data_IF_192650965556
#
_entry.id   IF_192650965556
#
_cell.length_a   1.000
_cell.length_b   1.000
_cell.length_c   1.000
_cell.angle_alpha   90.00
_cell.angle_beta   90.00
_cell.angle_gamma   90.00
#
_symmetry.space_group_name_H-M   'P 1'
#
loop_
_entity.id
_entity.type
_entity.pdbx_description
1 polymer ?
#
# COMPACT_ATOMS: atom_id res chain seq x y z
N UNK A 1 9.06 -37.00 -11.00
CA UNK A 1 7.46 -37.08 -10.09
C UNK A 1 7.37 -35.93 -9.58
N UNK A 2 6.52 -34.73 -9.38
CA UNK A 2 6.45 -33.75 -8.89
C UNK A 2 6.25 -34.03 -7.50
N UNK A 3 6.83 -33.56 -6.88
CA UNK A 3 6.40 -33.92 -5.13
C UNK A 3 4.95 -33.14 -4.97
N UNK A 4 3.98 -34.34 -4.31
CA UNK A 4 3.03 -33.80 -3.90
C UNK A 4 2.84 -32.68 -2.93
N UNK A 5 3.96 -32.63 -2.13
CA UNK A 5 3.87 -31.60 -0.93
C UNK A 5 4.16 -30.24 -1.76
N UNK A 6 5.37 -30.25 -2.73
CA UNK A 6 5.82 -28.87 -3.45
C UNK A 6 4.51 -28.42 -4.27
N UNK A 7 3.49 -28.77 -4.83
CA UNK A 7 2.46 -28.65 -5.51
C UNK A 7 1.97 -27.70 -4.66
N UNK A 8 1.50 -28.81 -3.23
CA UNK A 8 -0.14 -27.93 -2.16
C UNK A 8 0.93 -26.25 -2.18
N UNK A 9 2.05 -26.82 -1.40
CA UNK A 9 2.62 -25.27 -0.87
C UNK A 9 2.72 -24.32 -1.90
N UNK A 10 2.83 -24.50 -3.28
CA UNK A 10 3.48 -23.62 -4.44
C UNK A 10 1.72 -22.63 -4.14
N UNK A 11 0.32 -23.60 -4.26
CA UNK A 11 -0.94 -23.32 -5.03
C UNK A 11 -1.30 -21.99 -3.16
N UNK A 12 -1.25 -22.52 -2.33
CA UNK A 12 -1.33 -21.74 -0.78
C UNK A 12 -0.25 -20.69 -0.66
N UNK A 13 0.85 -20.69 -1.20
CA UNK A 13 1.39 -19.24 -1.73
C UNK A 13 1.40 -18.20 -2.09
N UNK A 14 0.70 -19.07 -3.73
CA UNK A 14 -0.20 -18.02 -4.53
C UNK A 14 -1.19 -17.31 -4.15
N UNK A 15 -2.36 -18.28 -3.40
CA UNK A 15 -3.44 -17.98 -2.78
C UNK A 15 -3.28 -17.04 -1.57
N UNK A 16 -2.24 -17.61 -0.74
CA UNK A 16 -2.13 -16.06 0.03
C UNK A 16 -1.61 -14.83 -0.46
N UNK A 17 -0.77 -14.97 -1.03
CA UNK A 17 0.14 -13.49 -1.99
C UNK A 17 -1.51 -12.84 -2.44
N UNK A 18 -2.51 -13.59 -2.87
CA UNK A 18 -3.36 -12.82 -3.87
C UNK A 18 -3.97 -12.51 -2.96
N UNK A 19 -4.71 -12.76 -1.77
CA UNK A 19 -5.34 -12.23 -0.43
C UNK A 19 -4.46 -11.49 0.39
N UNK A 20 -2.96 -10.97 0.14
CA UNK A 20 -2.45 -10.03 0.59
C UNK A 20 -2.82 -8.72 -0.04
N UNK A 21 -2.23 -9.01 -1.28
CA UNK A 21 -2.44 -8.20 -2.88
C UNK A 21 -3.87 -7.54 -2.61
N UNK A 22 -4.91 -8.13 -2.40
CA UNK A 22 -6.40 -7.51 -2.31
C UNK A 22 -6.39 -6.93 -0.76
N UNK A 23 -6.11 -7.21 0.22
CA UNK A 23 -5.89 -6.83 1.54
C UNK A 23 -5.07 -5.21 1.88
N UNK A 24 -3.66 -5.17 1.03
CA UNK A 24 -2.72 -3.90 1.07
C UNK A 24 -3.67 -2.98 -0.27
N UNK A 25 -4.56 -3.23 -0.98
CA UNK A 25 -4.79 -2.41 -2.39
C UNK A 25 -3.88 -2.32 -3.04
N UNK A 26 -2.60 -3.77 -2.93
CA UNK A 26 -1.58 -4.32 -3.96
C UNK A 26 -2.36 -4.15 -5.58
N UNK A 27 -1.40 -4.27 -6.24
CA UNK A 27 -1.94 -4.45 -7.68
C UNK A 27 -1.76 -5.84 -7.88
N UNK A 28 -3.58 -6.39 -8.27
CA UNK A 28 -3.71 -7.86 -8.22
C UNK A 28 -2.80 -7.88 -9.69
N UNK A 29 -2.89 -7.19 -10.98
CA UNK A 29 -2.33 -8.27 -11.95
C UNK A 29 -0.33 -8.82 -11.38
N UNK A 30 0.32 -8.17 -10.50
CA UNK A 30 1.37 -8.76 -10.18
C UNK A 30 1.14 -9.80 -9.12
N UNK A 31 0.31 -10.16 -8.63
CA UNK A 31 -0.18 -11.34 -7.98
C UNK A 31 -0.02 -12.60 -8.85
N UNK A 32 -1.41 -12.36 -9.82
CA UNK A 32 -1.51 -12.89 -11.06
C UNK A 32 -0.24 -13.36 -11.95
N UNK A 33 0.37 -12.62 -12.31
CA UNK A 33 1.50 -12.67 -12.94
C UNK A 33 2.65 -13.60 -11.96
N UNK A 34 2.88 -13.42 -10.92
CA UNK A 34 3.61 -14.68 -9.89
C UNK A 34 2.43 -15.63 -10.09
N UNK A 35 1.69 -15.99 -9.93
CA UNK A 35 0.81 -17.51 -9.84
C UNK A 35 0.93 -18.13 -11.24
N UNK A 36 1.06 -17.25 -12.74
CA UNK A 36 1.17 -17.83 -13.95
C UNK A 36 2.69 -18.48 -14.32
N UNK A 37 3.68 -17.77 -13.13
CA UNK A 37 5.31 -18.60 -12.95
C UNK A 37 4.82 -20.62 -12.71
N UNK A 38 6.20 -20.91 -13.13
CA UNK A 38 5.63 -22.36 -13.70
C UNK A 38 6.07 -22.65 -12.09
N UNK A 39 5.58 -23.60 -11.38
CA UNK A 39 5.66 -24.48 -10.21
C UNK A 39 6.96 -24.82 -10.00
N UNK A 40 7.64 -24.59 -8.39
CA UNK A 40 9.07 -25.20 -8.08
C UNK A 40 8.93 -26.84 -8.11
N UNK A 41 10.59 -27.75 -8.88
CA UNK A 41 9.95 -28.75 -8.93
C UNK A 41 10.78 -29.31 -7.50
N UNK A 42 11.45 -28.64 -7.12
CA UNK A 42 12.17 -28.89 -5.68
C UNK A 42 11.98 -27.95 -4.56
N UNK A 43 12.00 -28.21 -3.58
CA UNK A 43 11.82 -27.30 -2.00
C UNK A 43 13.30 -26.08 -1.66
N UNK A 44 13.89 -26.18 -2.20
CA UNK A 44 14.78 -24.92 -2.28
C UNK A 44 14.26 -24.23 -3.21
N UNK A 45 13.97 -24.26 -4.95
CA UNK A 45 13.19 -23.39 -5.36
C UNK A 45 12.14 -22.90 -4.88
N UNK A 46 11.27 -23.44 -4.33
CA UNK A 46 10.21 -23.10 -3.23
C UNK A 46 10.97 -22.17 -2.44
N UNK A 47 11.44 -22.37 -1.33
CA UNK A 47 11.82 -21.16 -0.91
C UNK A 47 12.23 -20.16 -1.25
N UNK A 48 12.92 -19.92 -2.57
CA UNK A 48 13.48 -18.78 -3.31
C UNK A 48 12.06 -17.99 -3.55
N UNK A 49 10.83 -18.55 -3.91
CA UNK A 49 10.11 -18.64 -4.45
C UNK A 49 8.86 -17.51 -3.21
N UNK A 50 9.14 -18.49 -1.85
CA UNK A 50 8.35 -17.79 -0.71
C UNK A 50 9.57 -16.18 -0.70
N UNK A 51 10.74 -16.18 -0.85
CA UNK A 51 11.29 -15.05 -0.85
C UNK A 51 11.17 -13.82 -1.50
N UNK A 52 10.68 -13.93 -3.11
CA UNK A 52 10.09 -13.58 -3.90
C UNK A 52 8.98 -13.10 -3.30
N UNK A 53 8.00 -13.45 -3.22
CA UNK A 53 6.67 -13.36 -2.96
C UNK A 53 6.36 -12.22 -1.67
N UNK A 54 7.49 -12.78 -0.59
CA UNK A 54 7.50 -11.72 0.78
C UNK A 54 8.32 -10.42 0.36
N UNK A 55 8.81 -10.25 -0.64
CA UNK A 55 9.75 -8.65 -1.09
C UNK A 55 8.29 -8.18 -1.89
N UNK A 56 8.00 -8.80 -3.09
CA UNK A 56 6.66 -8.34 -3.30
C UNK A 56 5.33 -7.72 -1.97
N UNK A 57 4.91 -8.43 -1.30
CA UNK A 57 4.36 -8.33 -0.28
C UNK A 57 4.68 -6.91 0.51
N UNK A 58 5.93 -7.04 0.66
CA UNK A 58 6.83 -5.93 1.32
C UNK A 58 6.75 -4.64 0.56
N UNK A 59 6.87 -4.45 -0.37
CA UNK A 59 6.67 -3.38 -1.49
C UNK A 59 5.02 -2.40 -1.72
N UNK A 60 4.84 -3.56 -1.43
CA UNK A 60 3.12 -3.25 -1.45
C UNK A 60 2.46 -2.48 -0.11
N UNK A 61 2.97 -3.13 1.01
CA UNK A 61 3.25 -2.30 2.40
C UNK A 61 3.56 -1.48 2.54
N UNK A 62 4.91 -0.98 2.07
CA UNK A 62 5.70 0.32 1.94
C UNK A 62 4.70 1.40 1.03
N UNK A 63 4.07 1.07 -0.11
CA UNK A 63 3.42 1.65 -0.90
C UNK A 63 2.39 2.50 -0.32
N UNK A 64 1.41 1.76 0.53
CA UNK A 64 0.40 1.37 0.87
C UNK A 64 0.74 2.80 2.26
N UNK A 65 1.43 2.55 3.14
CA UNK A 65 2.33 3.24 4.18
C UNK A 65 2.52 4.62 3.97
N UNK A 66 2.88 4.82 2.50
CA UNK A 66 3.59 6.28 1.93
C UNK A 66 2.20 6.71 1.64
N UNK A 67 1.17 6.18 1.26
CA UNK A 67 0.18 7.00 0.78
C UNK A 67 -1.31 7.53 1.67
N UNK A 68 -0.89 6.62 3.15
CA UNK A 68 -1.50 6.65 4.65
C UNK A 68 -0.54 8.18 4.98
N UNK A 69 1.09 8.41 4.80
CA UNK A 69 1.44 9.58 5.27
C UNK A 69 1.40 11.24 4.61
N UNK A 70 0.91 10.57 3.14
CA UNK A 70 0.51 12.18 2.54
C UNK A 70 -0.47 12.42 2.88
N UNK A 71 -1.63 11.41 2.79
CA UNK A 71 -3.07 12.43 3.89
C UNK A 71 -2.94 12.80 4.31
N UNK A 72 -2.17 12.42 5.56
CA UNK A 72 -2.19 13.29 6.72
C UNK A 72 -1.28 14.66 7.09
N UNK A 73 -0.30 14.52 5.57
CA UNK A 73 0.18 16.23 5.49
C UNK A 73 -0.58 17.22 4.74
N UNK A 74 -1.79 17.04 4.84
CA UNK A 74 -2.94 17.80 3.80
C UNK A 74 -3.19 18.69 4.88
N UNK A 75 -2.82 19.78 4.91
CA UNK A 75 -2.96 21.02 5.78
C UNK A 75 -3.69 21.94 5.43
N UNK A 76 -4.79 22.07 6.99
CA UNK A 76 -5.90 22.55 7.25
C UNK A 76 -5.62 24.26 7.18
N UNK A 77 -4.92 24.78 6.60
CA UNK A 77 -3.87 26.17 6.52
C UNK A 77 -5.50 27.16 6.13
N UNK A 78 -6.08 26.37 5.32
CA UNK A 78 -6.97 26.99 4.58
C UNK A 78 -8.81 27.52 5.60
N UNK A 79 -8.51 26.54 6.83
CA UNK A 79 -10.14 26.94 7.62
C UNK A 79 -9.71 28.25 8.23
N UNK A 80 -8.94 28.70 8.31
CA UNK A 80 -8.79 29.91 9.27
C UNK A 80 -9.25 31.27 8.47
N UNK A 81 -10.92 31.56 7.99
CA UNK A 81 -11.38 32.63 7.78
C UNK A 81 -10.81 33.67 8.88
N UNK A 82 -9.84 34.59 8.48
CA UNK A 82 -9.32 35.97 9.00
C UNK A 82 -10.88 36.87 9.42
N UNK A 83 -11.44 36.78 10.63
CA UNK A 83 -12.73 37.77 10.51
C UNK A 83 -12.37 39.06 9.53
N UNK A 84 -12.67 39.37 8.61
CA UNK A 84 -12.12 40.71 8.17
C UNK A 84 -12.47 41.71 9.13
N UNK A 85 -11.57 42.29 9.82
CA UNK A 85 -11.64 43.22 10.58
C UNK A 85 -12.54 44.41 9.97
N UNK A 86 -13.18 44.69 9.66
CA UNK A 86 -13.41 46.17 9.08
C UNK A 86 -12.71 47.17 9.86
N UNK A 87 -11.80 48.49 9.14
CA UNK A 87 -11.24 48.99 9.59
C UNK A 87 -11.75 50.27 10.60
N UNK A 88 -11.23 50.25 11.81
CA UNK A 88 -11.83 51.18 12.29
C UNK A 88 -11.73 52.87 11.69
N UNK A 89 -13.60 52.85 12.21
CA UNK A 89 -13.72 54.10 11.88
C UNK A 89 -13.21 55.46 12.79
N UNK A 90 -12.54 56.06 11.61
CA UNK A 90 -11.54 57.23 13.18
C UNK A 90 -12.96 57.98 12.84
N UNK A 91 -13.25 58.70 14.02
CA UNK A 91 -14.21 60.02 14.46
C UNK A 91 -12.97 60.74 15.01
N UNK A 92 -13.00 61.75 14.53
CA UNK A 92 -12.04 62.93 14.86
C UNK A 92 -13.35 64.04 15.93
N UNK A 93 -13.35 63.63 16.96
CA UNK A 93 -13.63 64.45 18.40
C UNK A 93 -13.00 65.55 18.29
N UNK A 94 -13.21 66.43 18.03
CA UNK A 94 -12.49 67.75 18.18
C UNK A 94 -13.42 68.52 18.49
N UNK A 95 -13.41 69.00 19.82
CA UNK A 95 -13.69 70.06 20.43
C UNK A 95 -12.95 70.32 21.84
#
# INVERSE_FOLDING_TARGET
MKDPFIDSQWRELCDHLSRVAEHLGGPLREADAFRLQDPPDRFSHLLDRVREATTLANKWRETQTSHRHDDDLIDEAGQESFPASDPPTFSHSHA
#
